data_IF_652964252594
#
_entry.id   IF_652964252594
#
_cell.length_a   1.000
_cell.length_b   1.000
_cell.length_c   1.000
_cell.angle_alpha   90.00
_cell.angle_beta   90.00
_cell.angle_gamma   90.00
#
_symmetry.space_group_name_H-M   'P 1'
#
loop_
_entity.id
_entity.type
_entity.pdbx_description
1 polymer ?
#
# COMPACT_ATOMS: atom_id res chain seq x y z
N UNK A 1 -30.20 -16.44 -60.79
CA UNK A 1 -29.56 -17.47 -60.67
C UNK A 1 -29.89 -17.66 -59.45
N UNK A 2 -31.03 -18.56 -58.86
CA UNK A 2 -30.84 -20.09 -58.70
C UNK A 2 -29.50 -20.16 -57.44
N UNK A 3 -29.70 -21.32 -57.00
CA UNK A 3 -30.35 -21.49 -56.20
C UNK A 3 -30.05 -21.88 -54.25
N UNK A 4 -31.37 -22.65 -53.61
CA UNK A 4 -32.61 -23.56 -53.72
C UNK A 4 -32.65 -23.73 -51.85
N UNK A 5 -33.96 -24.28 -51.67
CA UNK A 5 -34.55 -25.02 -50.89
C UNK A 5 -34.43 -26.27 -50.44
N UNK A 6 -33.44 -26.24 -49.21
CA UNK A 6 -33.61 -27.94 -48.64
C UNK A 6 -33.46 -28.18 -47.06
N UNK A 7 -34.57 -28.90 -46.62
CA UNK A 7 -35.13 -28.59 -45.51
C UNK A 7 -34.60 -29.49 -44.04
N UNK A 8 -34.92 -28.73 -42.58
CA UNK A 8 -34.73 -29.16 -41.59
C UNK A 8 -34.81 -30.75 -41.02
N UNK A 9 -33.69 -31.15 -40.98
CA UNK A 9 -33.95 -32.97 -40.20
C UNK A 9 -34.30 -33.20 -38.98
N UNK A 10 -35.38 -33.31 -38.19
CA UNK A 10 -35.54 -33.82 -37.50
C UNK A 10 -34.85 -35.31 -37.14
N UNK A 11 -33.68 -35.05 -36.32
CA UNK A 11 -32.97 -36.72 -35.90
C UNK A 11 -33.52 -36.86 -34.60
N UNK A 12 -34.73 -37.60 -34.20
CA UNK A 12 -34.93 -38.28 -33.06
C UNK A 12 -34.08 -39.39 -32.12
N UNK A 13 -33.53 -38.40 -31.72
CA UNK A 13 -32.46 -39.72 -30.70
C UNK A 13 -32.89 -40.39 -29.83
N UNK A 14 -32.57 -41.89 -29.76
CA UNK A 14 -33.37 -42.57 -28.74
C UNK A 14 -32.64 -42.56 -26.90
N UNK A 15 -33.24 -43.07 -26.10
CA UNK A 15 -32.79 -42.63 -24.94
C UNK A 15 -31.80 -43.59 -24.33
N UNK A 16 -31.59 -42.38 -23.06
CA UNK A 16 -29.85 -42.95 -22.55
C UNK A 16 -30.20 -43.89 -21.60
N UNK A 17 -29.58 -44.93 -21.61
CA UNK A 17 -29.41 -46.09 -20.91
C UNK A 17 -28.78 -45.53 -19.74
N UNK A 18 -29.61 -45.71 -18.60
CA UNK A 18 -28.49 -45.14 -16.97
C UNK A 18 -27.81 -46.12 -16.39
N UNK A 19 -26.58 -45.79 -16.44
CA UNK A 19 -25.72 -46.24 -15.37
C UNK A 19 -25.42 -45.69 -14.04
N UNK A 20 -25.24 -46.56 -13.71
CA UNK A 20 -25.00 -46.13 -11.91
C UNK A 20 -23.68 -45.10 -11.91
N UNK A 21 -24.21 -44.21 -11.43
CA UNK A 21 -22.85 -43.44 -11.14
C UNK A 21 -21.82 -43.86 -9.66
N UNK A 22 -20.75 -44.28 -10.14
CA UNK A 22 -19.89 -44.57 -9.00
C UNK A 22 -19.50 -43.83 -7.99
N UNK A 23 -19.65 -43.54 -7.32
CA UNK A 23 -19.07 -42.81 -5.51
C UNK A 23 -17.74 -42.82 -6.05
N UNK A 24 -16.86 -42.25 -6.70
CA UNK A 24 -15.69 -41.79 -5.92
C UNK A 24 -15.24 -41.22 -5.09
N UNK A 25 -15.21 -41.94 -3.55
CA UNK A 25 -14.61 -41.24 -2.73
C UNK A 25 -12.91 -40.36 -2.52
N UNK A 26 -13.52 -39.28 -2.47
CA UNK A 26 -12.08 -38.74 -2.68
C UNK A 26 -11.71 -38.47 -0.87
N UNK A 27 -9.95 -38.91 -0.53
CA UNK A 27 -9.80 -38.74 0.93
C UNK A 27 -9.11 -37.57 1.16
N UNK A 28 -10.38 -37.12 2.60
CA UNK A 28 -10.14 -36.06 3.02
C UNK A 28 -8.84 -35.84 3.85
N UNK A 29 -7.38 -35.54 2.59
CA UNK A 29 -6.11 -35.11 3.48
C UNK A 29 -6.32 -33.91 4.59
N UNK A 30 -6.73 -34.07 5.72
CA UNK A 30 -6.94 -33.02 6.57
C UNK A 30 -5.34 -32.66 6.80
N UNK A 31 -5.33 -30.95 6.02
CA UNK A 31 -3.69 -30.47 5.77
C UNK A 31 -3.63 -30.30 7.06
N UNK A 32 -2.28 -30.27 7.89
CA UNK A 32 -2.39 -30.10 9.44
C UNK A 32 -2.20 -28.45 9.18
N UNK A 33 -2.78 -27.70 10.43
CA UNK A 33 -2.48 -26.16 10.29
C UNK A 33 -1.19 -25.73 10.28
N UNK A 34 -0.93 -25.13 9.39
CA UNK A 34 0.13 -24.64 9.10
C UNK A 34 0.65 -23.69 10.36
N UNK A 35 1.92 -23.68 11.06
CA UNK A 35 1.60 -22.84 12.11
C UNK A 35 1.85 -21.17 11.98
N UNK A 36 0.73 -20.51 12.12
CA UNK A 36 0.60 -19.28 12.48
C UNK A 36 2.17 -18.82 13.09
N UNK A 37 3.20 -18.35 12.57
CA UNK A 37 4.10 -17.82 13.24
C UNK A 37 3.38 -16.33 13.66
N UNK A 38 2.62 -16.01 15.12
CA UNK A 38 2.32 -14.81 16.02
C UNK A 38 3.62 -14.30 15.98
N UNK A 39 3.41 -13.34 15.04
CA UNK A 39 4.78 -12.12 15.05
C UNK A 39 4.39 -11.41 16.18
N UNK A 40 4.49 -10.91 17.51
CA UNK A 40 4.93 -10.78 18.71
C UNK A 40 4.90 -9.26 18.59
N UNK A 41 3.49 -8.98 18.17
CA UNK A 41 3.77 -7.02 18.43
C UNK A 41 4.13 -6.35 19.19
N UNK A 42 5.54 -5.70 18.70
CA UNK A 42 5.68 -4.78 19.99
C UNK A 42 4.95 -3.10 19.39
N UNK A 43 4.05 -2.55 20.03
CA UNK A 43 3.45 -1.25 20.00
C UNK A 43 5.07 -0.18 19.64
N UNK A 44 4.71 0.02 18.78
CA UNK A 44 6.04 1.42 18.31
C UNK A 44 5.26 2.74 18.53
N UNK A 45 5.78 2.89 19.61
CA UNK A 45 5.65 4.79 20.18
C UNK A 45 6.16 5.62 19.35
N UNK A 46 5.03 6.32 18.86
CA UNK A 46 5.22 7.36 17.89
C UNK A 46 6.13 8.59 19.08
N UNK A 47 7.93 8.59 18.26
CA UNK A 47 8.27 9.77 18.76
C UNK A 47 7.41 11.61 18.97
N UNK A 48 7.40 11.94 20.37
CA UNK A 48 6.95 13.26 20.53
C UNK A 48 7.63 14.30 19.58
N UNK A 49 9.22 14.30 19.09
CA UNK A 49 9.61 15.17 18.02
C UNK A 49 10.48 14.57 16.99
N UNK A 50 9.99 14.72 15.64
CA UNK A 50 10.78 14.36 14.89
C UNK A 50 12.25 14.60 14.71
N UNK A 51 12.75 12.88 14.24
CA UNK A 51 14.62 13.25 13.65
C UNK A 51 14.74 14.16 12.65
N UNK A 52 15.50 15.07 12.42
CA UNK A 52 15.96 16.04 11.31
C UNK A 52 17.45 16.12 11.51
N UNK A 53 18.29 16.29 10.34
CA UNK A 53 19.89 16.10 10.39
C UNK A 53 19.92 17.66 10.37
N UNK A 54 19.13 18.59 10.00
CA UNK A 54 18.82 20.28 10.33
C UNK A 54 19.42 20.80 11.36
N UNK A 55 19.69 21.66 11.65
CA UNK A 55 20.68 22.62 12.29
C UNK A 55 19.34 24.05 12.34
N UNK A 56 18.61 23.97 12.58
CA UNK A 56 17.55 25.24 12.78
C UNK A 56 18.53 27.07 12.70
N UNK A 57 19.24 26.68 14.60
CA UNK A 57 20.15 27.81 14.24
C UNK A 57 21.20 28.47 13.33
N UNK A 58 21.30 27.76 12.16
CA UNK A 58 21.79 27.86 11.02
C UNK A 58 21.09 28.91 9.82
N UNK A 59 19.80 27.96 9.72
CA UNK A 59 19.10 28.70 8.97
C UNK A 59 18.57 30.14 9.92
N UNK A 60 18.21 30.12 10.97
CA UNK A 60 18.35 31.69 11.86
C UNK A 60 19.06 32.43 11.49
N UNK A 61 20.20 32.29 12.02
CA UNK A 61 21.60 33.02 11.11
C UNK A 61 21.60 33.45 9.54
N UNK A 62 21.77 32.53 8.61
CA UNK A 62 21.28 33.06 7.39
C UNK A 62 20.25 33.75 6.46
N UNK A 63 18.61 33.68 7.66
CA UNK A 63 17.75 34.52 7.51
C UNK A 63 17.65 35.44 8.42
N UNK A 64 18.63 35.95 9.05
CA UNK A 64 18.77 36.86 9.87
C UNK A 64 18.03 38.34 9.50
N UNK A 65 18.96 38.41 8.15
CA UNK A 65 18.42 40.05 7.31
C UNK A 65 17.59 39.90 6.24
N UNK A 66 16.95 38.78 6.22
CA UNK A 66 15.43 38.71 4.98
C UNK A 66 14.79 39.71 5.41
N UNK A 67 14.30 39.81 4.27
CA UNK A 67 13.40 41.07 4.22
C UNK A 67 11.91 40.66 4.64
N UNK A 68 11.36 39.53 4.84
CA UNK A 68 10.38 39.19 5.51
C UNK A 68 10.36 38.08 7.08
N UNK A 69 10.32 38.71 7.76
CA UNK A 69 11.06 38.54 8.85
C UNK A 69 9.76 36.99 9.63
N UNK A 70 8.75 37.17 9.20
CA UNK A 70 7.39 36.55 9.55
C UNK A 70 7.54 35.04 9.05
N UNK A 71 7.78 35.27 7.47
CA UNK A 71 8.57 34.12 7.14
C UNK A 71 9.67 33.30 7.60
N UNK A 72 10.29 33.99 7.92
CA UNK A 72 11.79 33.24 8.41
C UNK A 72 11.77 32.51 9.40
N UNK A 73 10.43 33.61 10.35
CA UNK A 73 10.53 32.66 12.01
C UNK A 73 9.50 32.07 11.46
N UNK A 74 8.79 32.10 10.48
CA UNK A 74 7.54 30.39 10.34
C UNK A 74 8.45 29.44 10.43
N UNK A 75 9.64 29.46 9.23
CA UNK A 75 10.30 28.62 8.61
C UNK A 75 11.24 27.94 9.64
N UNK A 76 11.69 28.61 10.35
CA UNK A 76 12.97 28.49 11.33
C UNK A 76 12.09 27.49 12.36
N UNK A 77 10.56 28.07 12.84
CA UNK A 77 10.26 27.16 13.53
C UNK A 77 9.78 25.85 13.01
N UNK A 78 8.94 25.93 11.95
CA UNK A 78 8.32 24.67 11.16
C UNK A 78 9.50 23.43 10.94
N UNK A 79 11.21 23.43 11.03
CA UNK A 79 12.33 23.33 11.08
C UNK A 79 12.32 21.98 12.32
N UNK A 80 11.27 22.35 13.25
CA UNK A 80 11.60 22.17 15.07
C UNK A 80 10.17 21.52 15.33
N UNK A 81 9.35 21.98 14.62
CA UNK A 81 7.59 21.49 15.19
C UNK A 81 7.10 21.09 13.54
N UNK A 82 7.28 20.93 12.85
CA UNK A 82 6.83 21.00 11.38
C UNK A 82 6.02 21.82 10.82
N UNK A 83 5.80 22.04 9.35
CA UNK A 83 4.94 22.57 8.69
C UNK A 83 3.56 21.95 8.66
N UNK A 84 2.78 23.33 8.46
CA UNK A 84 1.43 23.36 8.54
C UNK A 84 1.25 22.72 6.84
N UNK A 85 0.03 22.11 6.48
CA UNK A 85 -0.03 21.61 4.83
C UNK A 85 -0.99 22.35 3.86
N UNK A 86 -1.69 22.74 4.50
CA UNK A 86 -2.88 23.74 4.31
C UNK A 86 -3.97 23.15 4.04
N UNK A 87 -4.10 21.99 4.31
CA UNK A 87 -5.74 21.46 4.37
C UNK A 87 -6.77 21.91 5.10
N UNK A 88 -7.86 22.31 4.54
CA UNK A 88 -8.66 22.66 5.29
C UNK A 88 -10.45 22.32 4.66
N UNK A 89 -9.97 20.70 4.20
CA UNK A 89 -11.27 20.06 3.97
C UNK A 89 -11.81 19.15 5.46
N UNK A 90 -12.59 18.02 5.27
CA UNK A 90 -13.19 17.56 6.45
C UNK A 90 -12.41 16.36 6.52
N UNK A 91 -12.38 16.12 7.97
CA UNK A 91 -11.48 14.92 8.55
C UNK A 91 -12.41 13.72 8.22
N UNK A 92 -11.07 13.44 7.34
CA UNK A 92 -11.78 11.57 6.64
C UNK A 92 -10.63 10.83 7.23
N UNK A 93 -11.06 9.47 7.44
CA UNK A 93 -10.22 7.95 7.11
C UNK A 93 -10.22 7.83 6.31
N UNK A 94 -8.96 7.42 5.19
CA UNK A 94 -9.17 6.66 3.94
C UNK A 94 -8.25 5.92 3.78
N UNK A 95 -8.43 4.37 3.52
CA UNK A 95 -7.59 3.28 3.27
C UNK A 95 -7.25 2.74 2.21
N UNK A 96 -6.32 3.35 0.98
CA UNK A 96 -6.65 2.79 -0.34
C UNK A 96 -5.61 1.83 -0.51
N UNK A 97 -5.81 0.43 -0.57
CA UNK A 97 -5.22 -0.80 -0.75
C UNK A 97 -4.67 -0.58 -1.76
N UNK A 98 -3.18 -1.11 -1.51
CA UNK A 98 -1.81 -1.25 -2.21
C UNK A 98 -1.82 -2.04 -3.98
N UNK A 99 -1.42 -1.32 -4.51
CA UNK A 99 -1.43 -1.86 -6.22
C UNK A 99 -0.91 -2.87 -6.45
N UNK A 100 -1.97 -3.55 -7.60
CA UNK A 100 -1.28 -4.90 -8.18
C UNK A 100 0.46 -5.23 -7.73
N UNK A 101 1.03 -4.14 -7.94
CA UNK A 101 2.60 -4.34 -8.63
C UNK A 101 3.54 -4.67 -6.96
N UNK A 102 2.96 -3.68 -5.66
CA UNK A 102 3.20 -3.59 -4.82
C UNK A 102 2.79 -5.19 -4.43
N UNK A 103 1.54 -5.79 -4.32
CA UNK A 103 0.88 -7.24 -3.80
C UNK A 103 1.94 -8.38 -4.14
N UNK A 104 2.29 -8.13 -5.79
CA UNK A 104 3.20 -8.89 -6.24
C UNK A 104 4.47 -9.25 -6.25
N UNK A 105 5.01 -7.84 -5.77
CA UNK A 105 6.65 -7.33 -4.98
C UNK A 105 7.11 -7.17 -3.61
N UNK A 106 6.02 -8.10 -2.63
CA UNK A 106 5.73 -7.41 -1.18
C UNK A 106 7.17 -7.61 -0.40
N UNK A 107 8.12 -8.06 -0.94
CA UNK A 107 9.40 -7.74 -0.52
C UNK A 107 10.22 -6.72 -0.73
N UNK A 108 9.95 -5.98 -1.81
CA UNK A 108 10.39 -4.53 -1.98
C UNK A 108 9.80 -3.53 -1.51
N UNK A 109 8.49 -3.65 -1.11
CA UNK A 109 7.87 -2.79 -0.11
C UNK A 109 8.40 -3.24 1.30
N UNK A 110 8.54 -4.55 1.54
CA UNK A 110 9.14 -4.33 3.03
C UNK A 110 10.78 -3.75 3.30
N UNK A 111 11.62 -4.33 2.77
CA UNK A 111 12.57 -3.97 2.24
C UNK A 111 12.88 -2.40 2.33
N UNK A 112 11.99 -1.58 1.38
CA UNK A 112 11.90 -0.17 1.42
C UNK A 112 11.63 0.75 3.18
N UNK A 113 10.20 -0.17 3.27
CA UNK A 113 10.28 0.72 4.87
C UNK A 113 10.93 -0.03 5.63
N UNK A 114 11.77 -0.90 5.90
CA UNK A 114 12.64 -1.05 7.02
C UNK A 114 13.76 0.05 6.90
N UNK A 115 14.60 0.39 5.60
CA UNK A 115 15.55 1.36 5.08
C UNK A 115 14.82 2.55 5.59
N UNK A 116 13.68 2.97 4.96
CA UNK A 116 13.38 4.18 5.61
C UNK A 116 12.75 4.62 6.93
N UNK A 117 12.32 3.39 7.95
CA UNK A 117 12.33 3.34 9.57
C UNK A 117 13.66 3.44 10.07
N UNK A 118 14.63 2.55 9.44
CA UNK A 118 16.37 2.50 10.02
C UNK A 118 17.03 4.09 9.98
N UNK A 119 16.56 4.40 8.64
CA UNK A 119 16.96 6.03 8.46
C UNK A 119 16.45 7.27 9.28
N UNK A 120 15.18 6.75 10.33
CA UNK A 120 14.13 7.82 10.88
C UNK A 120 13.56 8.58 10.30
N UNK A 121 13.35 7.98 8.80
CA UNK A 121 12.24 9.34 7.67
C UNK A 121 11.03 8.64 7.86
N UNK A 122 10.70 7.74 8.74
CA UNK A 122 9.58 6.63 8.70
C UNK A 122 9.01 6.42 9.70
N UNK A 123 8.31 6.87 10.59
CA UNK A 123 7.77 5.76 12.13
C UNK A 123 7.17 4.54 11.54
N UNK A 124 7.46 3.03 12.45
CA UNK A 124 6.51 2.28 12.09
C UNK A 124 7.42 1.02 11.99
N UNK A 125 7.20 -0.51 11.38
CA UNK A 125 6.02 -0.47 11.07
C UNK A 125 4.62 -0.06 12.07
N UNK A 126 3.00 -0.26 11.61
CA UNK A 126 2.47 0.04 12.45
C UNK A 126 1.63 -1.12 12.26
N UNK A 127 0.48 -1.44 13.13
CA UNK A 127 -0.47 -2.70 12.24
C UNK A 127 -1.83 -2.05 12.00
N UNK A 128 -2.05 -0.82 12.70
CA UNK A 128 -3.02 0.16 13.30
C UNK A 128 -3.06 1.53 12.93
N UNK A 129 -4.05 2.29 12.67
CA UNK A 129 -3.99 3.40 12.82
C UNK A 129 -3.40 4.34 14.16
N UNK A 130 -2.38 5.21 13.87
CA UNK A 130 -2.27 5.85 15.40
C UNK A 130 -3.18 6.53 15.97
N UNK A 131 -4.01 7.40 14.92
CA UNK A 131 -4.60 8.65 15.23
C UNK A 131 -6.13 8.32 14.63
N UNK A 132 -6.82 9.19 14.65
CA UNK A 132 -7.91 9.38 14.14
C UNK A 132 -7.69 10.16 12.45
N UNK A 133 -8.76 9.57 11.60
CA UNK A 133 -8.80 10.66 10.08
C UNK A 133 -7.80 10.28 10.08
N UNK A 134 -6.98 9.01 9.51
CA UNK A 134 -5.92 8.58 9.06
C UNK A 134 -6.10 8.37 7.65
N UNK A 135 -4.82 8.79 7.13
CA UNK A 135 -4.92 8.30 5.48
C UNK A 135 -4.03 7.47 5.18
N UNK A 136 -4.18 6.17 4.85
CA UNK A 136 -3.30 4.94 4.27
C UNK A 136 -3.53 5.20 2.52
N UNK A 137 -2.15 6.02 1.84
CA UNK A 137 -2.02 5.77 0.53
C UNK A 137 -2.03 4.88 0.06
N UNK A 138 -1.74 4.67 -1.85
CA UNK A 138 -1.67 3.10 -2.03
C UNK A 138 -0.17 2.87 -2.29
N UNK A 139 0.97 1.78 -1.98
CA UNK A 139 2.04 2.16 -2.57
C UNK A 139 2.13 1.06 -4.04
N UNK A 140 2.57 1.40 -4.64
CA UNK A 140 3.14 0.59 -6.02
C UNK A 140 4.60 0.39 -6.76
N UNK A 141 5.18 -0.44 -7.16
CA UNK A 141 6.30 -1.20 -7.43
C UNK A 141 6.67 -0.70 -9.14
N UNK A 142 7.73 0.34 -8.93
CA UNK A 142 7.99 0.35 -10.55
C UNK A 142 9.58 -0.03 -11.05
N UNK A 143 9.71 -0.69 -12.08
CA UNK A 143 11.04 -1.08 -12.69
C UNK A 143 11.41 0.43 -12.55
N UNK A 144 12.69 0.56 -12.75
CA UNK A 144 13.89 1.99 -13.40
C UNK A 144 14.60 0.93 -14.69
N UNK A 145 14.63 2.01 -15.25
CA UNK A 145 15.47 2.26 -16.83
C UNK A 145 16.66 1.06 -16.97
N UNK A 146 17.63 1.45 -15.98
CA UNK A 146 18.73 1.16 -15.35
C UNK A 146 19.25 0.23 -14.76
N UNK A 147 17.91 -0.83 -13.80
CA UNK A 147 17.94 -2.02 -13.17
C UNK A 147 17.53 -1.02 -11.87
N UNK A 148 17.11 -2.44 -10.87
CA UNK A 148 16.42 -1.75 -10.25
C UNK A 148 15.05 -1.74 -9.82
N UNK A 149 14.55 -0.68 -8.94
CA UNK A 149 13.31 -0.60 -8.29
C UNK A 149 13.48 1.01 -7.66
N UNK A 150 11.37 1.45 -7.73
CA UNK A 150 11.18 2.32 -6.59
C UNK A 150 9.70 1.87 -6.63
N UNK A 151 10.12 2.65 -5.13
CA UNK A 151 8.58 2.54 -4.62
C UNK A 151 7.52 4.06 -5.37
N UNK A 152 6.43 4.27 -5.51
CA UNK A 152 5.62 5.10 -5.47
C UNK A 152 4.53 4.94 -4.84
N UNK A 153 3.70 6.09 -4.14
CA UNK A 153 3.64 6.47 -3.19
C UNK A 153 1.94 7.08 -4.53
N UNK A 154 0.51 6.70 -4.26
CA UNK A 154 -0.05 7.06 -5.10
C UNK A 154 -0.85 8.44 -3.70
N UNK A 155 -1.23 9.75 -4.06
CA UNK A 155 -1.61 10.42 -3.41
C UNK A 155 -2.48 11.13 -4.02
N UNK A 156 -3.31 10.76 -4.78
CA UNK A 156 -4.62 10.71 -5.74
C UNK A 156 -5.57 10.81 -4.59
#
# INVERSE_FOLDING_TARGET
MLSELCPVRNASKPGIPSSPIATLSVPSTSLAPVPVTTHHFTSVEIPDKAYTPLIPERFAHALKDYPDSEFADYFVNGLINGFRLGYTGPDVTQITPNARTAREHPEVVRDYVAKEVAAKHTVGPLDHPPFPHFICSSMGVRPKKLGGVRLIMDLS
#
